data_IF_473408905325
#
_entry.id   IF_473408905325
#
_cell.length_a   1.000
_cell.length_b   1.000
_cell.length_c   1.000
_cell.angle_alpha   90.00
_cell.angle_beta   90.00
_cell.angle_gamma   90.00
#
_symmetry.space_group_name_H-M   'P 1'
#
loop_
_entity.id
_entity.type
_entity.pdbx_description
1 polymer ?
#
# COMPACT_ATOMS: atom_id res chain seq x y z
N UNK A 1 -25.70 -12.27 25.59
CA UNK A 1 -24.48 -13.16 24.81
C UNK A 1 -24.76 -12.55 23.59
N UNK A 2 -25.26 -12.55 22.91
CA UNK A 2 -25.55 -12.23 21.16
C UNK A 2 -24.64 -10.44 21.04
N UNK A 3 -24.86 -9.80 21.84
CA UNK A 3 -24.65 -8.41 21.46
C UNK A 3 -23.54 -8.30 22.24
N UNK A 4 -22.61 -9.20 22.71
CA UNK A 4 -21.12 -8.66 23.55
C UNK A 4 -20.47 -9.38 22.25
N UNK A 5 -21.01 -10.61 21.75
CA UNK A 5 -20.40 -11.48 20.85
C UNK A 5 -19.93 -10.30 19.14
N UNK A 6 -21.52 -9.67 19.29
CA UNK A 6 -21.22 -8.71 17.90
C UNK A 6 -20.71 -7.91 18.07
N UNK A 7 -20.72 -6.72 19.10
CA UNK A 7 -19.43 -5.84 19.24
C UNK A 7 -17.98 -6.04 19.22
N UNK A 8 -17.89 -7.27 19.52
CA UNK A 8 -16.41 -8.10 19.74
C UNK A 8 -16.08 -8.05 18.34
N UNK A 9 -16.98 -8.92 17.46
CA UNK A 9 -16.82 -8.45 15.82
C UNK A 9 -16.95 -7.66 15.03
N UNK A 10 -17.53 -6.25 15.63
CA UNK A 10 -17.33 -5.45 14.98
C UNK A 10 -16.08 -4.51 15.45
N UNK A 11 -15.31 -4.46 16.97
CA UNK A 11 -13.86 -4.27 16.69
C UNK A 11 -13.32 -5.01 16.25
N UNK A 12 -12.94 -6.12 15.65
CA UNK A 12 -12.44 -7.06 14.98
C UNK A 12 -11.96 -6.54 13.57
N UNK A 13 -13.32 -6.11 13.34
CA UNK A 13 -13.15 -5.50 11.43
C UNK A 13 -12.48 -4.20 11.49
N UNK A 14 -13.02 -3.18 12.98
CA UNK A 14 -13.03 -1.73 12.63
C UNK A 14 -10.73 -1.68 12.45
N UNK A 15 -10.65 -2.91 13.95
CA UNK A 15 -8.90 -3.19 13.76
C UNK A 15 -8.54 -3.40 12.41
N UNK A 16 -8.68 -4.76 11.75
CA UNK A 16 -8.31 -5.03 10.85
C UNK A 16 -8.62 -4.27 9.46
N UNK A 17 -9.97 -3.34 9.72
CA UNK A 17 -10.21 -2.01 8.44
C UNK A 17 -8.93 -0.62 8.67
N UNK A 18 -8.57 -0.42 9.80
CA UNK A 18 -7.58 0.28 10.45
C UNK A 18 -6.11 0.01 9.66
N UNK A 19 -5.77 -1.30 10.03
CA UNK A 19 -4.57 -1.76 9.44
C UNK A 19 -4.34 -2.07 8.04
N UNK A 20 -5.27 -2.27 7.62
CA UNK A 20 -5.18 -3.01 5.80
C UNK A 20 -6.71 -2.47 5.19
N UNK A 21 -7.21 -1.99 5.38
CA UNK A 21 -8.37 -1.50 4.78
C UNK A 21 -8.43 -0.88 3.69
N UNK A 22 -7.11 -0.40 3.89
CA UNK A 22 -6.52 1.17 2.96
C UNK A 22 -6.28 -0.08 1.14
N UNK A 23 -5.65 -1.11 1.43
CA UNK A 23 -5.37 -2.11 0.14
C UNK A 23 -6.46 -2.75 0.01
N UNK A 24 -7.83 -2.90 0.55
CA UNK A 24 -8.85 -3.44 0.05
C UNK A 24 -10.04 -2.07 -0.63
N UNK A 25 -9.91 -1.01 -0.14
CA UNK A 25 -10.70 0.06 -0.75
C UNK A 25 -9.64 0.38 -1.96
N UNK A 26 -8.38 0.35 -1.97
CA UNK A 26 -7.84 0.75 -2.96
C UNK A 26 -8.12 -0.15 -4.11
N UNK A 27 -8.01 -1.04 -4.08
CA UNK A 27 -8.05 -2.27 -4.68
C UNK A 27 -9.89 -2.54 -5.45
N UNK A 28 -10.98 -1.97 -4.31
CA UNK A 28 -12.41 -2.21 -4.75
C UNK A 28 -12.21 -0.56 -5.98
N UNK A 29 -11.79 0.35 -5.59
CA UNK A 29 -11.85 2.12 -6.49
C UNK A 29 -10.71 1.27 -8.07
N UNK A 30 -9.96 0.50 -8.16
CA UNK A 30 -9.19 0.22 -9.21
C UNK A 30 -10.00 -0.82 -9.98
N UNK A 31 -10.28 -1.82 -9.07
CA UNK A 31 -11.17 -3.20 -9.57
C UNK A 31 -12.57 -3.27 -9.82
N UNK A 32 -13.00 -2.27 -9.10
CA UNK A 32 -14.66 -1.99 -8.96
C UNK A 32 -15.02 -3.94 -8.18
N UNK A 33 -14.00 -4.64 -7.83
CA UNK A 33 -14.51 -5.64 -7.03
C UNK A 33 -13.85 -5.44 -5.32
N UNK A 34 -15.16 -5.55 -4.39
CA UNK A 34 -14.98 -5.85 -3.00
C UNK A 34 -14.03 -7.16 -2.96
N UNK A 35 -14.22 -8.02 -3.55
CA UNK A 35 -13.16 -9.19 -3.40
C UNK A 35 -12.15 -9.61 -4.08
N UNK A 36 -11.31 -8.97 -4.42
CA UNK A 36 -10.33 -9.13 -5.02
C UNK A 36 -9.49 -9.97 -5.17
N UNK A 37 -9.30 -10.84 -5.89
CA UNK A 37 -9.50 -10.91 -7.37
C UNK A 37 -9.87 -11.07 -7.59
N UNK A 38 -11.06 -11.90 -6.99
CA UNK A 38 -12.47 -12.71 -7.61
C UNK A 38 -13.65 -11.52 -7.32
N UNK A 39 -14.21 -11.96 -9.09
CA UNK A 39 -15.64 -11.75 -8.99
C UNK A 39 -16.73 -12.29 -8.66
N UNK A 40 -18.05 -11.61 -8.54
CA UNK A 40 -19.04 -12.10 -7.65
C UNK A 40 -19.98 -12.05 -9.32
N UNK A 41 -20.37 -13.14 -9.43
CA UNK A 41 -21.73 -13.72 -10.50
C UNK A 41 -23.14 -14.58 -9.63
N UNK A 42 -24.41 -13.57 -9.89
CA UNK A 42 -24.98 -14.43 -9.33
C UNK A 42 -26.37 -14.28 -10.23
N UNK A 43 -27.05 -15.34 -10.40
CA UNK A 43 -27.96 -15.66 -11.83
C UNK A 43 -27.69 -14.99 -13.25
N UNK A 44 -26.09 -15.47 -12.96
CA UNK A 44 -26.21 -15.06 -15.04
C UNK A 44 -25.43 -13.63 -14.98
N UNK A 45 -25.73 -13.09 -13.76
CA UNK A 45 -25.04 -11.49 -14.22
C UNK A 45 -24.04 -11.13 -12.78
N UNK A 46 -22.87 -10.43 -13.33
CA UNK A 46 -21.75 -10.45 -12.90
C UNK A 46 -21.89 -8.99 -12.02
N UNK A 47 -22.28 -9.23 -10.43
CA UNK A 47 -22.15 -8.49 -9.35
C UNK A 47 -21.11 -7.58 -9.59
N UNK A 48 -19.97 -8.24 -9.45
CA UNK A 48 -18.43 -7.12 -9.29
C UNK A 48 -17.52 -8.20 -10.14
N UNK A 49 -17.21 -7.23 -11.13
CA UNK A 49 -16.07 -8.05 -11.88
C UNK A 49 -14.82 -8.44 -11.47
N UNK A 50 -14.54 -9.70 -11.63
CA UNK A 50 -12.95 -10.10 -11.36
C UNK A 50 -11.77 -9.75 -12.05
N UNK A 51 -11.13 -10.25 -11.62
CA UNK A 51 -9.14 -9.86 -12.41
C UNK A 51 -8.93 -10.97 -12.99
N UNK A 52 -8.36 -10.98 -14.10
CA UNK A 52 -7.28 -12.07 -14.82
C UNK A 52 -6.33 -12.53 -13.78
N UNK A 53 -6.35 -14.25 -12.91
CA UNK A 53 -5.84 -13.83 -12.11
C UNK A 53 -3.92 -14.14 -12.72
N UNK A 54 -3.38 -14.97 -14.01
CA UNK A 54 -2.53 -15.06 -14.38
C UNK A 54 -1.33 -13.42 -14.78
N UNK A 55 -2.39 -12.50 -15.27
CA UNK A 55 -2.11 -11.13 -15.45
C UNK A 55 -1.52 -10.73 -14.46
N UNK A 56 -2.13 -10.77 -13.28
CA UNK A 56 -1.97 -9.50 -11.92
C UNK A 56 -1.14 -10.46 -10.47
N UNK A 57 -1.22 -11.61 -11.36
CA UNK A 57 -0.25 -12.51 -9.94
C UNK A 57 0.77 -13.54 -10.75
N UNK A 58 1.70 -13.09 -11.19
CA UNK A 58 3.15 -13.64 -11.49
C UNK A 58 3.56 -14.48 -10.15
N UNK A 59 3.91 -15.90 -11.33
CA UNK A 59 4.32 -17.15 -10.10
C UNK A 59 5.69 -16.23 -9.46
N UNK A 60 5.22 -15.80 -8.03
CA UNK A 60 6.53 -15.43 -7.16
C UNK A 60 7.68 -16.30 -6.99
N UNK A 61 8.00 -17.21 -7.77
CA UNK A 61 8.95 -18.19 -7.82
C UNK A 61 10.32 -17.15 -8.20
N UNK A 62 10.46 -16.12 -6.94
CA UNK A 62 12.32 -16.15 -6.67
C UNK A 62 13.18 -17.77 -7.46
N UNK A 63 14.04 -17.44 -8.58
CA UNK A 63 14.37 -18.79 -8.56
C UNK A 63 14.87 -19.97 -7.59
N UNK A 64 15.45 -19.19 -6.42
CA UNK A 64 15.43 -20.10 -5.10
C UNK A 64 14.52 -20.81 -4.71
N UNK A 65 13.24 -20.72 -4.89
CA UNK A 65 12.30 -20.99 -3.96
C UNK A 65 11.25 -21.83 -4.11
N UNK A 66 11.35 -22.08 -5.91
CA UNK A 66 10.82 -22.71 -6.74
C UNK A 66 10.37 -24.07 -6.67
N UNK A 67 11.35 -25.07 -5.92
CA UNK A 67 11.19 -26.06 -5.20
C UNK A 67 10.50 -26.71 -3.40
N UNK A 68 10.30 -25.41 -2.96
CA UNK A 68 9.88 -25.32 -1.67
C UNK A 68 8.06 -25.34 -1.69
N UNK A 69 8.14 -26.65 -0.66
CA UNK A 69 6.74 -26.49 0.14
C UNK A 69 5.82 -25.24 0.49
N UNK A 70 4.53 -25.16 0.27
CA UNK A 70 4.01 -23.77 0.74
C UNK A 70 4.10 -23.37 1.91
N UNK A 71 4.30 -24.62 2.73
CA UNK A 71 4.60 -24.32 4.20
C UNK A 71 5.81 -23.34 4.33
N UNK A 72 6.73 -24.33 3.64
CA UNK A 72 8.23 -23.74 4.06
C UNK A 72 8.43 -22.03 3.34
N UNK A 73 7.59 -21.90 2.20
CA UNK A 73 7.89 -20.57 1.42
C UNK A 73 6.66 -19.60 2.85
N UNK A 74 5.59 -19.74 3.21
CA UNK A 74 4.89 -19.20 4.03
C UNK A 74 5.49 -18.38 5.14
N UNK A 75 6.35 -19.54 5.91
CA UNK A 75 7.13 -19.18 6.96
C UNK A 75 8.55 -18.19 6.47
N UNK A 76 8.95 -18.56 5.22
CA UNK A 76 10.50 -17.91 4.82
C UNK A 76 9.85 -16.34 4.55
N UNK A 77 8.62 -16.35 4.06
CA UNK A 77 7.88 -14.63 3.53
C UNK A 77 8.10 -14.18 4.63
N UNK A 78 6.75 -14.84 5.70
CA UNK A 78 6.83 -14.68 7.07
C UNK A 78 7.66 -13.79 8.01
N UNK A 79 8.74 -14.44 7.96
CA UNK A 79 9.96 -13.89 8.33
C UNK A 79 10.70 -13.28 8.16
N UNK A 80 10.16 -12.61 6.33
CA UNK A 80 10.64 -12.00 5.76
C UNK A 80 12.10 -11.80 5.57
N UNK A 81 12.42 -13.08 4.47
CA UNK A 81 13.72 -13.34 4.64
C UNK A 81 15.00 -13.24 5.62
N UNK A 82 15.26 -13.74 6.41
CA UNK A 82 16.21 -13.22 7.89
C UNK A 82 16.85 -12.49 7.06
N UNK A 83 17.95 -12.63 6.56
CA UNK A 83 18.93 -11.52 5.23
C UNK A 83 18.49 -10.09 5.21
N UNK A 84 17.57 -9.48 4.89
CA UNK A 84 16.37 -8.81 4.52
C UNK A 84 15.49 -8.34 5.50
N UNK A 85 15.93 -8.35 6.84
CA UNK A 85 15.13 -7.74 8.00
C UNK A 85 14.58 -5.99 7.83
N UNK A 86 15.63 -5.94 7.11
CA UNK A 86 15.71 -4.16 6.79
C UNK A 86 14.63 -3.63 5.62
N UNK A 87 14.04 -4.70 4.95
CA UNK A 87 13.00 -4.58 3.94
C UNK A 87 11.79 -4.80 4.83
N UNK A 88 11.60 -5.65 5.50
CA UNK A 88 10.63 -5.59 6.69
C UNK A 88 9.53 -5.01 7.23
N UNK A 89 10.74 -3.94 7.73
CA UNK A 89 10.47 -2.83 8.35
C UNK A 89 10.40 -1.64 7.91
N UNK A 90 10.82 -1.43 6.34
CA UNK A 90 10.94 -0.24 5.91
C UNK A 90 10.55 -0.25 4.04
N UNK A 91 10.28 -1.19 3.39
CA UNK A 91 9.61 -1.22 2.34
C UNK A 91 7.74 -1.12 2.28
N UNK A 92 7.88 -0.55 1.15
CA UNK A 92 5.87 0.07 1.20
C UNK A 92 5.28 -1.18 0.16
N UNK A 93 6.21 -2.71 -0.79
CA UNK A 93 5.78 -3.24 -1.52
C UNK A 93 5.03 -4.29 -1.38
N UNK A 94 4.43 -4.62 -1.93
CA UNK A 94 3.01 -5.94 -1.40
C UNK A 94 3.49 -6.96 -1.36
N UNK A 95 5.11 -7.53 -1.36
CA UNK A 95 5.72 -8.67 -1.60
C UNK A 95 6.13 -8.96 -0.70
N UNK A 96 6.85 -7.68 0.27
CA UNK A 96 7.97 -7.91 1.50
C UNK A 96 7.25 -6.64 2.39
N UNK A 97 7.63 -6.74 3.52
CA UNK A 97 7.21 -6.49 4.62
C UNK A 97 5.74 -5.22 4.64
N UNK A 98 6.28 -4.11 5.83
CA UNK A 98 5.20 -3.12 6.12
C UNK A 98 4.27 -3.14 7.23
N UNK A 99 4.40 -4.28 7.67
CA UNK A 99 3.33 -5.07 8.97
C UNK A 99 4.33 -4.97 10.49
N UNK A 100 5.66 -5.48 10.19
CA UNK A 100 6.58 -5.30 11.99
C UNK A 100 6.42 -6.73 12.27
N UNK A 101 7.20 -6.99 13.21
CA UNK A 101 7.10 -8.02 13.90
C UNK A 101 6.31 -8.64 15.06
N UNK A 102 5.25 -7.29 15.52
CA UNK A 102 4.43 -7.54 16.61
C UNK A 102 3.28 -8.44 16.21
N UNK A 103 3.15 -8.81 15.21
CA UNK A 103 2.30 -10.16 14.78
C UNK A 103 2.63 -11.33 15.16
N UNK A 104 4.15 -11.08 14.95
CA UNK A 104 4.85 -12.62 15.65
C UNK A 104 4.84 -12.50 16.90
N UNK A 105 5.65 -11.77 17.16
CA UNK A 105 5.95 -11.87 19.00
C UNK A 105 4.49 -11.08 19.84
N UNK A 106 3.63 -10.52 19.58
CA UNK A 106 2.69 -10.32 20.23
C UNK A 106 1.11 -10.92 20.09
N UNK A 107 0.96 -10.63 18.67
CA UNK A 107 -0.57 -10.76 18.07
C UNK A 107 -0.57 -12.59 18.22
N UNK A 108 0.03 -13.25 17.56
CA UNK A 108 -0.31 -14.45 17.26
C UNK A 108 0.22 -15.47 18.74
N UNK A 109 1.22 -15.07 19.57
CA UNK A 109 0.88 -15.72 20.78
C UNK A 109 -0.06 -15.57 21.97
N UNK A 110 -0.20 -14.65 21.67
CA UNK A 110 -1.80 -13.96 22.40
C UNK A 110 -3.18 -14.82 21.96
N UNK A 111 -2.77 -14.35 20.34
CA UNK A 111 -4.24 -15.49 19.98
C UNK A 111 -4.21 -17.44 20.37
N UNK A 112 -3.11 -17.60 20.37
CA UNK A 112 -2.99 -18.98 20.42
C UNK A 112 -3.47 -19.37 21.93
N UNK A 113 -2.42 -18.21 23.09
CA UNK A 113 -3.48 -18.52 24.12
C UNK A 113 -4.93 -18.25 24.63
N UNK A 114 -5.58 -17.35 24.21
CA UNK A 114 -6.99 -17.43 24.00
C UNK A 114 -7.29 -18.37 23.54
N UNK A 115 -7.13 -19.06 22.53
CA UNK A 115 -7.88 -20.01 22.06
C UNK A 115 -7.62 -21.45 22.54
N UNK A 116 -6.58 -21.61 22.73
CA UNK A 116 -6.05 -22.56 23.86
C UNK A 116 -6.89 -22.40 25.71
N UNK A 117 -7.02 -21.13 26.23
CA UNK A 117 -7.91 -20.97 27.44
C UNK A 117 -9.11 -21.50 26.84
N UNK A 118 -9.64 -20.68 25.59
CA UNK A 118 -11.22 -21.82 25.68
C UNK A 118 -11.27 -23.08 25.28
N UNK A 119 -10.59 -23.69 24.52
CA UNK A 119 -10.26 -25.24 24.36
C UNK A 119 -10.35 -25.82 25.80
N UNK A 120 -9.99 -25.11 26.61
CA UNK A 120 -9.33 -25.76 27.84
C UNK A 120 -10.77 -25.33 28.89
N UNK A 121 -11.20 -24.54 28.58
CA UNK A 121 -12.85 -24.27 29.31
C UNK A 121 -13.81 -26.12 29.12
N UNK A 122 -14.03 -26.68 28.42
CA UNK A 122 -14.98 -27.59 28.15
C UNK A 122 -14.15 -28.86 29.49
N UNK A 123 -13.54 -28.35 30.00
CA UNK A 123 -12.80 -29.08 30.67
C UNK A 123 -12.75 -28.81 32.30
N UNK A 124 -14.03 -27.75 32.86
CA UNK A 124 -14.68 -28.07 34.14
C UNK A 124 -13.60 -27.13 35.74
N UNK A 125 -13.21 -25.79 34.98
CA UNK A 125 -12.67 -25.17 36.37
C UNK A 125 -13.05 -23.64 35.81
N UNK A 126 -14.17 -22.83 36.46
CA UNK A 126 -14.98 -21.55 36.91
C UNK A 126 -14.24 -20.63 37.01
N UNK A 127 -12.22 -20.96 37.31
CA UNK A 127 -11.47 -19.73 37.75
C UNK A 127 -10.58 -18.54 36.91
N UNK A 128 -11.63 -17.58 36.84
CA UNK A 128 -11.31 -16.52 36.22
C UNK A 128 -11.17 -15.94 35.33
N UNK A 129 -12.05 -15.24 34.10
CA UNK A 129 -12.18 -15.08 33.01
C UNK A 129 -11.28 -14.20 31.97
N UNK A 130 -10.87 -14.73 31.08
CA UNK A 130 -10.51 -13.31 30.40
C UNK A 130 -11.51 -12.88 29.35
N UNK A 131 -12.40 -13.67 28.95
CA UNK A 131 -13.43 -13.66 27.95
C UNK A 131 -14.55 -13.09 28.46
N UNK A 132 -15.92 -11.87 27.97
CA UNK A 132 -17.08 -12.38 28.54
C UNK A 132 -17.57 -13.28 28.08
N UNK A 133 -18.73 -13.63 28.31
CA UNK A 133 -19.60 -14.52 28.80
C UNK A 133 -20.43 -14.88 27.15
N UNK A 134 -20.16 -16.18 26.77
CA UNK A 134 -20.60 -16.15 25.22
C UNK A 134 -19.96 -15.40 24.28
N UNK A 135 -18.59 -15.38 24.01
CA UNK A 135 -17.56 -14.79 23.05
C UNK A 135 -16.67 -15.86 22.23
N UNK A 136 -16.67 -16.96 23.25
CA UNK A 136 -15.77 -17.91 22.77
C UNK A 136 -16.15 -18.79 21.23
N UNK A 137 -17.51 -18.81 21.19
CA UNK A 137 -17.85 -19.30 19.49
C UNK A 137 -17.62 -18.64 18.31
N UNK A 138 -17.41 -17.06 18.94
CA UNK A 138 -16.93 -15.63 17.66
C UNK A 138 -15.44 -15.94 17.80
N UNK A 139 -14.87 -15.93 18.40
CA UNK A 139 -13.29 -16.20 18.83
C UNK A 139 -13.26 -17.21 18.03
N UNK A 140 -13.51 -18.60 17.87
CA UNK A 140 -13.63 -19.77 17.16
C UNK A 140 -13.99 -19.63 15.58
N UNK A 141 -15.33 -19.10 15.32
CA UNK A 141 -15.78 -18.87 14.17
C UNK A 141 -14.80 -17.99 13.11
N UNK A 142 -14.32 -16.57 14.07
CA UNK A 142 -13.52 -15.74 13.22
C UNK A 142 -12.36 -16.49 13.27
N UNK A 143 -12.16 -17.32 13.74
CA UNK A 143 -10.57 -18.14 13.36
C UNK A 143 -10.47 -18.99 12.17
N UNK A 144 -11.46 -19.82 12.56
CA UNK A 144 -11.31 -20.65 11.26
C UNK A 144 -11.96 -19.84 10.20
N UNK A 145 -13.43 -19.09 10.11
CA UNK A 145 -13.03 -17.89 8.95
C UNK A 145 -11.67 -17.63 7.96
N UNK A 146 -11.46 -16.99 8.86
CA UNK A 146 -9.64 -16.30 8.78
C UNK A 146 -8.47 -17.26 8.36
N UNK A 147 -8.90 -18.76 8.91
CA UNK A 147 -7.85 -19.50 8.18
C UNK A 147 -8.72 -20.26 7.17
N UNK A 148 -9.80 -20.17 6.74
CA UNK A 148 -10.40 -20.92 5.53
C UNK A 148 -9.80 -19.85 4.68
N UNK A 149 -10.67 -18.72 4.72
CA UNK A 149 -10.00 -17.37 3.62
C UNK A 149 -8.27 -17.22 3.05
N UNK A 150 -7.79 -17.75 4.32
CA UNK A 150 -5.95 -18.07 3.74
C UNK A 150 -6.02 -18.94 3.43
N UNK A 151 -6.59 -19.97 3.44
CA UNK A 151 -5.84 -21.65 3.00
C UNK A 151 -6.85 -21.58 1.32
N UNK A 152 -7.62 -20.87 1.37
CA UNK A 152 -8.72 -20.57 0.38
C UNK A 152 -8.21 -19.64 -0.71
N UNK A 153 -6.98 -18.79 -0.12
CA UNK A 153 -6.26 -18.06 -1.72
C UNK A 153 -5.50 -18.42 -2.50
N UNK A 154 -5.40 -18.79 -4.02
CA UNK A 154 -4.61 -19.77 -4.70
C UNK A 154 -3.38 -19.71 -4.62
N UNK A 155 -3.00 -21.18 -4.91
CA UNK A 155 -1.80 -21.33 -4.25
C UNK A 155 -0.55 -20.79 -5.06
N UNK A 156 1.03 -20.43 -3.80
CA UNK A 156 1.64 -19.52 -4.20
C UNK A 156 1.00 -17.61 -4.06
N UNK A 157 0.04 -17.86 -3.19
CA UNK A 157 -0.20 -16.88 -2.89
C UNK A 157 -0.12 -15.94 -1.62
N UNK A 158 -0.73 -16.77 -0.62
CA UNK A 158 -0.86 -16.73 0.98
C UNK A 158 0.53 -16.19 1.74
N UNK A 159 1.35 -16.14 0.90
CA UNK A 159 2.84 -16.49 1.68
C UNK A 159 3.32 -14.92 1.39
N UNK A 160 2.60 -14.19 1.07
CA UNK A 160 2.90 -12.21 1.43
C UNK A 160 2.42 -12.09 2.39
N UNK A 161 3.07 -11.29 3.06
CA UNK A 161 2.95 -10.54 4.69
C UNK A 161 1.51 -9.99 4.21
N UNK A 162 1.05 -8.71 3.60
CA UNK A 162 -0.09 -8.33 4.26
C UNK A 162 -1.30 -9.70 4.05
N UNK A 163 -0.94 -10.91 3.67
CA UNK A 163 -2.10 -11.49 4.29
C UNK A 163 -2.06 -12.01 5.49
N UNK A 164 -1.52 -11.49 6.39
CA UNK A 164 -1.32 -11.34 7.96
C UNK A 164 -2.14 -9.94 8.58
N UNK A 165 -3.11 -9.07 7.75
CA UNK A 165 -3.70 -8.46 8.60
C UNK A 165 -5.24 -8.93 9.45
N UNK A 166 -5.67 -10.29 8.81
CA UNK A 166 -6.56 -10.76 9.82
C UNK A 166 -5.86 -11.15 11.02
N UNK A 167 -4.40 -11.34 11.15
CA UNK A 167 -3.70 -11.68 12.11
C UNK A 167 -3.45 -10.15 13.07
N UNK A 168 -3.79 -9.80 12.54
CA UNK A 168 -3.95 -8.14 13.58
C UNK A 168 -4.87 -7.69 14.26
N UNK A 169 -6.11 -7.94 13.41
CA UNK A 169 -7.58 -7.81 13.58
C UNK A 169 -7.74 -8.06 14.89
N UNK A 170 -7.31 -9.78 14.91
CA UNK A 170 -7.90 -10.72 15.91
C UNK A 170 -7.15 -10.77 17.35
N UNK A 171 -5.77 -10.47 16.78
CA UNK A 171 -4.26 -10.66 17.65
C UNK A 171 -4.29 -9.71 18.61
N UNK A 172 -4.75 -8.02 18.13
CA UNK A 172 -4.29 -7.01 18.89
C UNK A 172 -5.28 -7.27 20.07
N UNK A 173 -6.91 -7.52 20.12
CA UNK A 173 -7.86 -7.71 20.86
C UNK A 173 -7.23 -8.80 22.11
N UNK A 174 -6.60 -9.72 21.23
CA UNK A 174 -6.28 -10.83 22.13
C UNK A 174 -4.73 -10.44 22.66
N UNK A 175 -4.05 -9.90 22.48
CA UNK A 175 -2.99 -8.89 23.35
C UNK A 175 -3.60 -8.37 24.42
N UNK A 176 -4.27 -7.42 23.85
CA UNK A 176 -5.00 -6.62 25.05
C UNK A 176 -5.56 -7.70 26.27
N UNK A 177 -5.77 -8.66 25.98
CA UNK A 177 -6.53 -9.61 26.92
C UNK A 177 -5.53 -10.22 27.35
N UNK A 178 -4.06 -10.57 27.01
CA UNK A 178 -3.00 -11.70 27.68
C UNK A 178 -3.02 -10.36 28.68
N UNK A 179 -2.46 -9.34 28.38
CA UNK A 179 -2.19 -8.23 28.99
C UNK A 179 -2.85 -7.92 30.28
N UNK A 180 -4.03 -7.45 30.35
CA UNK A 180 -4.71 -7.38 31.43
C UNK A 180 -4.83 -8.54 32.22
N UNK A 181 -4.86 -10.50 31.78
CA UNK A 181 -4.38 -11.31 32.57
C UNK A 181 -3.76 -11.21 33.72
N UNK A 182 -2.02 -11.08 32.64
CA UNK A 182 -1.05 -11.36 33.16
C UNK A 182 -0.86 -9.94 34.80
N UNK A 183 -1.39 -8.88 33.88
CA UNK A 183 -1.88 -7.78 35.04
C UNK A 183 -2.26 -7.85 36.60
N UNK A 184 -3.52 -9.19 36.34
CA UNK A 184 -4.22 -9.95 37.34
C UNK A 184 -4.01 -11.32 37.95
N UNK A 185 -2.86 -11.64 37.42
CA UNK A 185 -2.12 -13.02 37.57
C UNK A 185 -2.20 -13.07 39.45
N UNK A 186 -2.64 -13.97 40.42
CA UNK A 186 -2.01 -14.74 41.26
C UNK A 186 -0.84 -14.87 42.03
N UNK A 187 -0.06 -15.29 40.53
CA UNK A 187 0.99 -16.05 40.69
C UNK A 187 2.18 -14.94 40.13
N UNK A 188 2.72 -14.76 41.33
CA UNK A 188 4.41 -13.66 41.33
C UNK A 188 4.82 -14.14 39.67
N UNK A 189 5.18 -15.45 39.65
CA UNK A 189 6.64 -16.05 38.70
C UNK A 189 5.74 -15.40 37.19
N UNK A 190 4.18 -16.09 37.09
CA UNK A 190 3.60 -15.96 35.74
C UNK A 190 3.66 -14.61 35.34
N UNK A 191 3.43 -13.48 36.62
CA UNK A 191 3.19 -12.03 36.10
C UNK A 191 4.35 -11.19 35.83
N UNK A 192 5.51 -11.66 36.58
CA UNK A 192 7.02 -11.39 36.00
C UNK A 192 7.16 -11.53 34.77
N UNK A 193 7.39 -13.47 34.44
CA UNK A 193 7.32 -13.60 32.64
C UNK A 193 6.58 -12.87 31.72
N UNK A 194 5.08 -12.69 32.28
CA UNK A 194 4.27 -11.68 31.54
C UNK A 194 5.02 -10.68 31.04
N UNK A 195 4.95 -9.82 32.55
CA UNK A 195 5.59 -8.26 31.98
C UNK A 195 7.01 -8.41 31.46
N UNK A 196 7.95 -9.17 31.11
CA UNK A 196 8.97 -9.69 30.66
C UNK A 196 8.51 -9.25 29.07
N UNK A 197 7.64 -10.44 28.74
CA UNK A 197 6.71 -10.64 27.39
C UNK A 197 6.31 -9.05 26.78
N UNK A 198 5.75 -9.08 27.88
CA UNK A 198 5.05 -7.20 27.44
C UNK A 198 5.68 -6.59 27.41
N UNK A 199 6.77 -5.65 27.90
CA UNK A 199 8.15 -5.32 27.95
C UNK A 199 8.70 -5.54 26.88
N UNK A 200 9.06 -7.17 26.02
CA UNK A 200 9.86 -6.98 24.93
C UNK A 200 9.30 -6.64 23.73
N UNK A 201 8.15 -7.07 23.81
CA UNK A 201 6.30 -6.52 22.82
C UNK A 201 6.85 -5.11 22.38
N UNK A 202 6.69 -4.64 23.52
CA UNK A 202 6.65 -2.86 23.56
C UNK A 202 8.16 -2.03 22.86
N UNK A 203 9.33 -2.87 23.44
CA UNK A 203 10.44 -2.39 23.19
C UNK A 203 10.67 -2.81 21.87
N UNK A 204 10.48 -3.84 21.35
CA UNK A 204 10.31 -4.33 20.04
C UNK A 204 9.40 -3.51 18.90
N UNK A 205 8.31 -3.47 19.37
CA UNK A 205 7.33 -2.32 18.51
C UNK A 205 7.89 -0.72 18.19
N UNK A 206 8.02 -0.36 19.68
CA UNK A 206 8.71 0.85 19.69
C UNK A 206 9.83 1.48 18.84
N UNK A 207 11.26 0.75 18.70
CA UNK A 207 12.19 0.52 18.28
C UNK A 207 12.31 0.01 16.48
N UNK A 208 11.27 -0.88 16.50
CA UNK A 208 10.88 -1.03 14.92
C UNK A 208 10.14 0.24 14.41
N UNK A 209 9.31 1.17 15.25
CA UNK A 209 8.45 2.12 14.87
C UNK A 209 9.54 3.55 14.81
N UNK A 210 10.93 3.66 15.28
CA UNK A 210 11.51 4.82 15.20
C UNK A 210 12.44 4.40 14.12
N UNK A 211 12.73 2.97 14.02
CA UNK A 211 13.85 2.74 13.17
C UNK A 211 13.31 2.80 11.63
N UNK A 212 11.77 2.26 11.30
CA UNK A 212 10.64 2.75 10.43
C UNK A 212 11.15 3.89 9.70
N UNK A 213 10.21 4.62 11.39
CA UNK A 213 10.40 5.98 10.72
C UNK A 213 11.50 6.76 10.39
N UNK A 214 12.75 6.57 11.07
CA UNK A 214 13.74 7.18 11.25
C UNK A 214 14.37 6.77 9.63
N UNK A 215 13.87 5.63 8.97
CA UNK A 215 14.72 5.31 7.62
C UNK A 215 13.91 6.30 6.59
N UNK A 216 12.89 6.24 6.68
CA UNK A 216 11.98 7.27 5.85
C UNK A 216 12.54 8.93 5.99
N UNK A 217 12.21 8.94 7.01
CA UNK A 217 12.87 10.18 7.48
C UNK A 217 14.45 10.56 6.10
N UNK A 218 15.14 9.40 6.46
CA UNK A 218 16.52 9.70 6.02
C UNK A 218 16.00 9.58 4.37
N UNK A 219 15.25 8.58 3.47
CA UNK A 219 15.21 8.58 2.95
C UNK A 219 14.38 9.52 2.19
N UNK A 220 13.22 10.19 2.72
CA UNK A 220 13.42 11.71 2.39
C UNK A 220 14.40 12.83 2.46
N UNK A 221 15.03 12.72 3.31
CA UNK A 221 16.09 13.66 3.28
C UNK A 221 17.43 13.54 2.15
N UNK A 222 17.81 12.67 1.91
CA UNK A 222 18.69 11.67 1.00
C UNK A 222 17.80 12.40 -0.57
N UNK A 223 16.86 11.94 -0.69
CA UNK A 223 16.15 12.92 -1.88
C UNK A 223 16.10 13.86 -1.86
N UNK A 224 16.61 14.62 -0.76
CA UNK A 224 15.86 16.12 -0.73
C UNK A 224 17.46 16.34 -1.48
N UNK A 225 18.42 16.22 -0.81
CA UNK A 225 19.75 16.75 -1.06
C UNK A 225 20.69 16.09 -1.65
N UNK A 226 20.37 15.17 -2.46
CA UNK A 226 21.08 14.61 -3.71
C UNK A 226 22.74 14.01 -2.88
N UNK A 227 22.87 14.18 -1.82
CA UNK A 227 24.11 13.76 -1.39
C UNK A 227 23.61 12.48 0.11
N UNK A 228 24.68 12.16 0.25
CA UNK A 228 24.76 10.57 0.83
C UNK A 228 25.16 11.10 2.05
N UNK A 229 24.32 12.04 2.61
CA UNK A 229 24.51 12.73 4.05
C UNK A 229 24.48 10.83 5.59
N UNK A 230 25.07 10.84 5.88
CA UNK A 230 25.89 9.91 7.42
C UNK A 230 24.58 9.23 7.79
N UNK A 231 24.63 9.06 8.61
CA UNK A 231 24.02 8.93 10.33
C UNK A 231 22.30 9.40 10.26
N UNK A 232 21.30 8.82 10.99
CA UNK A 232 20.13 9.68 11.21
C UNK A 232 20.49 10.54 12.43
N UNK A 233 20.11 11.42 12.35
CA UNK A 233 20.28 13.19 13.28
C UNK A 233 19.11 13.20 13.39
N UNK A 234 18.06 13.74 14.81
CA UNK A 234 17.23 14.32 14.97
C UNK A 234 16.75 15.71 14.24
N UNK A 235 17.65 16.23 13.73
CA UNK A 235 17.53 17.71 12.96
C UNK A 235 16.72 17.23 11.84
N UNK A 236 16.85 16.35 11.29
CA UNK A 236 16.23 15.27 9.86
C UNK A 236 15.01 15.56 10.45
N UNK A 237 14.25 14.82 11.37
CA UNK A 237 12.86 15.06 11.77
C UNK A 237 12.47 16.45 11.70
N UNK A 238 13.08 17.48 12.38
CA UNK A 238 12.60 18.71 12.31
C UNK A 238 12.64 19.35 10.84
N UNK A 239 13.40 19.76 10.26
CA UNK A 239 13.51 19.44 8.63
C UNK A 239 12.53 18.67 7.88
N UNK A 240 12.55 17.49 7.71
CA UNK A 240 11.45 16.65 7.42
C UNK A 240 9.84 17.21 7.91
N UNK A 241 9.72 17.37 9.03
CA UNK A 241 8.15 17.71 9.58
C UNK A 241 7.86 19.84 8.91
N UNK A 242 8.88 20.34 9.37
CA UNK A 242 8.53 21.93 8.94
C UNK A 242 9.05 22.65 7.56
N UNK A 243 10.12 21.94 7.27
CA UNK A 243 11.10 22.78 5.86
C UNK A 243 9.99 22.48 4.71
N UNK A 244 9.48 23.55 3.83
CA UNK A 244 9.29 23.00 2.85
C UNK A 244 9.59 22.02 1.67
N UNK A 245 9.24 21.01 1.03
CA UNK A 245 9.78 19.90 -0.13
C UNK A 245 9.59 20.58 -1.34
N UNK A 246 11.30 21.27 -1.30
CA UNK A 246 11.70 21.89 -2.87
C UNK A 246 10.86 20.79 -3.84
N UNK A 247 10.08 22.00 -4.68
CA UNK A 247 9.63 21.12 -5.80
C UNK A 247 10.59 20.26 -7.07
N UNK A 248 9.82 18.81 -6.99
CA UNK A 248 10.56 17.52 -7.70
C UNK A 248 12.35 17.52 -6.91
N UNK A 249 12.00 17.33 -5.62
CA UNK A 249 13.17 17.04 -4.75
C UNK A 249 13.61 15.76 -4.85
N UNK A 250 12.85 14.90 -4.98
CA UNK A 250 12.69 13.15 -5.38
C UNK A 250 13.73 12.50 -6.35
N UNK A 251 13.11 13.76 -7.51
CA UNK A 251 13.47 13.75 -9.23
C UNK A 251 14.91 14.84 -9.74
N UNK A 252 15.90 14.90 -9.17
CA UNK A 252 16.59 16.23 -9.61
C UNK A 252 16.51 17.14 -10.74
N UNK A 253 16.87 16.05 -11.40
CA UNK A 253 16.84 15.84 -13.16
C UNK A 253 15.80 16.54 -13.64
N UNK A 254 14.17 16.75 -13.07
CA UNK A 254 13.02 17.37 -13.61
C UNK A 254 13.23 18.75 -13.45
N UNK A 255 14.86 19.10 -12.25
CA UNK A 255 14.11 20.36 -12.02
C UNK A 255 15.61 21.53 -12.95
N UNK A 256 16.13 20.30 -13.73
CA UNK A 256 16.87 20.74 -14.75
C UNK A 256 16.10 20.86 -15.95
N UNK A 257 15.02 20.52 -16.08
CA UNK A 257 14.08 20.48 -17.43
C UNK A 257 12.86 21.42 -17.16
N UNK A 258 12.24 21.52 -18.78
CA UNK A 258 10.92 22.13 -18.37
C UNK A 258 10.05 22.14 -17.14
N UNK A 259 9.84 20.99 -16.54
CA UNK A 259 9.44 20.44 -15.57
C UNK A 259 9.53 21.32 -14.59
N UNK A 260 10.50 21.86 -14.22
CA UNK A 260 10.72 23.05 -13.17
C UNK A 260 9.36 24.34 -12.94
N UNK A 261 8.99 24.37 -14.56
CA UNK A 261 7.97 25.72 -14.80
C UNK A 261 6.37 24.98 -14.32
N UNK A 262 6.63 23.33 -14.22
CA UNK A 262 5.51 22.82 -14.55
C UNK A 262 4.89 22.72 -12.66
N UNK A 263 6.27 23.16 -12.01
CA UNK A 263 6.50 23.04 -10.43
C UNK A 263 6.14 24.39 -10.06
N UNK A 264 6.55 25.37 -10.35
CA UNK A 264 6.17 26.69 -10.23
C UNK A 264 4.88 26.87 -10.53
N UNK A 265 4.20 26.86 -11.71
CA UNK A 265 2.74 26.92 -11.43
C UNK A 265 1.72 25.74 -11.40
N UNK A 266 0.40 26.48 -10.81
CA UNK A 266 -0.83 25.07 -10.38
C UNK A 266 -1.46 24.90 -11.65
N UNK A 267 -1.02 24.75 -12.72
CA UNK A 267 -2.09 24.70 -13.79
C UNK A 267 -2.09 23.36 -14.40
N UNK A 268 -3.55 23.14 -15.26
CA UNK A 268 -3.57 21.73 -15.22
C UNK A 268 -2.97 20.68 -16.00
N UNK A 269 -2.14 19.69 -15.78
CA UNK A 269 -1.63 18.50 -16.06
C UNK A 269 -2.47 16.96 -16.15
N UNK A 270 -2.16 16.54 -17.87
CA UNK A 270 -2.27 15.03 -17.96
C UNK A 270 -1.51 14.16 -17.96
N UNK A 271 -1.99 12.92 -17.54
CA UNK A 271 -0.37 12.15 -17.32
C UNK A 271 -1.07 11.03 -18.17
N UNK A 272 -0.19 10.66 -18.87
CA UNK A 272 -0.15 9.24 -19.42
C UNK A 272 -0.03 8.11 -18.67
N UNK A 273 -0.16 7.20 -19.63
CA UNK A 273 0.00 5.61 -18.86
C UNK A 273 1.82 5.33 -17.94
N UNK A 274 0.93 5.47 -16.65
CA UNK A 274 2.83 5.22 -16.04
C UNK A 274 2.97 3.51 -15.54
N UNK A 275 3.28 3.11 -16.59
CA UNK A 275 3.69 1.65 -16.30
C UNK A 275 4.92 1.13 -16.12
N UNK A 276 5.71 1.60 -16.45
CA UNK A 276 7.52 1.01 -16.44
C UNK A 276 8.31 1.00 -15.21
N UNK A 277 8.42 2.27 -14.28
CA UNK A 277 9.06 2.07 -13.11
C UNK A 277 8.43 2.83 -11.84
N UNK A 278 9.08 1.83 -10.96
CA UNK A 278 8.34 2.38 -9.43
C UNK A 278 8.19 4.03 -9.27
N UNK A 279 9.61 4.49 -9.42
CA UNK A 279 10.01 6.21 -9.70
C UNK A 279 9.00 6.83 -10.39
N UNK A 280 8.61 6.81 -11.38
CA UNK A 280 7.37 6.49 -12.56
C UNK A 280 6.14 6.90 -11.86
N UNK A 281 5.51 6.24 -10.67
CA UNK A 281 4.42 6.32 -10.29
C UNK A 281 4.36 7.52 -9.17
N UNK A 282 5.61 8.08 -9.13
CA UNK A 282 5.91 9.15 -7.86
C UNK A 282 5.80 10.48 -8.29
N UNK A 283 5.69 10.65 -9.18
CA UNK A 283 5.20 12.20 -10.22
C UNK A 283 3.49 12.67 -9.81
N UNK A 284 2.57 11.58 -9.61
CA UNK A 284 1.35 12.24 -9.13
C UNK A 284 1.62 13.02 -7.71
N UNK A 285 2.66 11.98 -6.66
CA UNK A 285 2.93 12.85 -5.20
C UNK A 285 3.83 14.23 -5.95
N UNK A 286 4.17 14.36 -6.47
CA UNK A 286 5.31 15.85 -7.29
C UNK A 286 4.56 16.73 -7.91
N UNK A 287 3.79 16.53 -8.35
CA UNK A 287 2.38 17.37 -8.96
C UNK A 287 1.84 17.94 -8.61
N UNK A 288 1.42 17.32 -7.03
CA UNK A 288 0.70 17.64 -6.29
C UNK A 288 1.61 18.53 -5.13
N UNK A 289 2.51 19.29 -4.98
CA UNK A 289 3.51 19.61 -3.88
C UNK A 289 3.17 20.90 -3.76
N UNK A 290 3.38 21.39 -2.65
CA UNK A 290 3.52 22.90 -2.05
C UNK A 290 2.62 23.42 -2.10
N UNK A 291 2.04 24.21 -2.98
CA UNK A 291 0.64 25.35 -3.30
C UNK A 291 0.30 24.41 -4.04
N UNK A 292 0.05 23.48 -4.60
CA UNK A 292 -0.28 22.75 -6.01
C UNK A 292 -1.35 21.47 -5.35
N UNK A 293 -0.93 21.63 -3.73
CA UNK A 293 -1.60 20.38 -3.12
C UNK A 293 -3.23 20.72 -3.05
N UNK A 294 -4.04 20.07 -3.82
CA UNK A 294 -5.70 20.18 -3.55
C UNK A 294 -6.27 21.07 -4.12
N UNK A 295 -5.52 21.82 -5.24
CA UNK A 295 -5.21 23.25 -6.17
C UNK A 295 -5.22 22.52 -7.31
N UNK A 296 -3.92 21.65 -7.73
CA UNK A 296 -4.03 21.32 -8.76
C UNK A 296 -4.87 20.51 -10.30
N UNK A 297 -4.88 20.23 -10.84
CA UNK A 297 -6.01 19.21 -11.57
C UNK A 297 -4.95 18.57 -12.63
N UNK A 298 -5.45 17.51 -11.99
CA UNK A 298 -4.54 16.24 -12.65
C UNK A 298 -5.68 15.04 -13.58
N UNK A 299 -5.26 14.89 -14.76
CA UNK A 299 -6.09 14.04 -15.33
C UNK A 299 -5.28 12.92 -16.07
N UNK A 300 -5.99 11.72 -16.01
CA UNK A 300 -5.64 10.43 -16.20
C UNK A 300 -5.57 10.29 -17.96
N UNK A 301 -4.50 10.34 -18.95
CA UNK A 301 -5.32 10.31 -20.15
C UNK A 301 -4.95 8.97 -20.55
N UNK A 302 -5.75 8.23 -21.07
CA UNK A 302 -5.75 6.94 -21.70
C UNK A 302 -5.27 7.22 -23.20
N UNK A 303 -4.64 5.81 -23.52
CA UNK A 303 -4.53 5.94 -24.95
C UNK A 303 -5.58 5.62 -26.23
N UNK A 304 -6.42 5.36 -25.85
CA UNK A 304 -7.22 6.03 -26.83
C UNK A 304 -7.98 7.11 -27.46
N UNK A 305 -8.23 8.26 -26.22
CA UNK A 305 -8.43 9.47 -25.88
C UNK A 305 -6.74 9.81 -26.49
N UNK A 306 -5.46 9.34 -26.57
CA UNK A 306 -4.74 10.37 -26.43
C UNK A 306 -3.92 10.07 -28.16
N UNK A 307 -4.53 8.80 -28.89
CA UNK A 307 -4.62 8.71 -30.27
C UNK A 307 -4.93 9.28 -31.18
N UNK A 308 -6.61 9.64 -30.63
CA UNK A 308 -7.46 10.10 -31.91
C UNK A 308 -7.32 11.75 -31.61
N UNK A 309 -7.06 12.55 -32.55
CA UNK A 309 -7.02 13.73 -32.49
C UNK A 309 -8.26 14.58 -31.91
N UNK A 310 -9.62 14.21 -32.43
CA UNK A 310 -10.87 15.26 -32.08
C UNK A 310 -10.71 14.88 -30.74
N UNK A 311 -10.50 13.78 -30.07
CA UNK A 311 -10.69 13.52 -28.79
C UNK A 311 -9.52 13.82 -27.89
N UNK A 312 -8.33 14.11 -28.19
CA UNK A 312 -7.33 14.39 -27.44
C UNK A 312 -7.64 16.18 -27.73
N UNK A 313 -7.69 16.73 -28.66
CA UNK A 313 -8.45 18.32 -29.08
C UNK A 313 -9.46 18.78 -28.00
N UNK A 314 -10.61 18.33 -28.10
CA UNK A 314 -11.40 18.12 -27.24
C UNK A 314 -10.95 17.88 -25.61
N UNK A 315 -10.20 16.60 -25.26
CA UNK A 315 -9.91 16.40 -23.78
C UNK A 315 -8.63 17.77 -22.87
N UNK A 316 -8.14 18.39 -24.18
CA UNK A 316 -7.00 19.65 -23.98
C UNK A 316 -7.57 20.42 -23.46
N UNK A 317 -8.91 20.80 -24.59
CA UNK A 317 -9.34 22.28 -24.57
C UNK A 317 -10.57 22.57 -23.20
N UNK A 318 -10.94 21.42 -23.08
CA UNK A 318 -12.53 21.31 -22.16
C UNK A 318 -11.88 21.53 -20.32
N UNK A 319 -10.74 20.52 -20.44
CA UNK A 319 -9.81 20.89 -19.14
C UNK A 319 -8.79 21.61 -18.83
N UNK A 320 -8.67 22.52 -19.69
CA UNK A 320 -7.55 23.28 -20.00
C UNK A 320 -6.08 23.13 -19.82
N UNK A 321 -5.93 22.16 -20.44
CA UNK A 321 -4.36 20.91 -19.80
C UNK A 321 -3.19 22.16 -20.78
N UNK A 322 -2.33 22.38 -20.09
CA UNK A 322 -1.34 23.03 -20.40
C UNK A 322 -0.08 22.20 -20.60
N UNK A 323 -0.19 20.93 -19.96
CA UNK A 323 1.50 20.21 -19.41
C UNK A 323 0.77 18.56 -19.72
N UNK A 324 1.40 17.94 -20.29
CA UNK A 324 1.22 16.57 -20.79
C UNK A 324 2.27 15.67 -20.40
N UNK A 325 2.40 14.75 -19.42
CA UNK A 325 3.63 13.93 -18.93
C UNK A 325 3.54 12.75 -19.25
N UNK A 326 4.51 11.96 -20.59
CA UNK A 326 4.21 10.47 -21.47
C UNK A 326 5.25 9.77 -20.79
N UNK A 327 5.04 8.74 -21.07
CA UNK A 327 5.85 7.77 -20.36
C UNK A 327 6.93 7.58 -21.62
N UNK A 328 8.17 7.33 -21.35
CA UNK A 328 9.48 7.24 -22.82
C UNK A 328 9.29 5.43 -22.92
N UNK A 329 9.14 4.72 -22.57
CA UNK A 329 9.00 3.32 -23.21
C UNK A 329 8.05 2.86 -23.82
N UNK A 330 6.62 4.06 -23.56
CA UNK A 330 5.54 4.01 -24.58
C UNK A 330 5.49 4.68 -25.93
N UNK A 331 5.16 4.31 -27.06
CA UNK A 331 5.75 5.14 -28.47
C UNK A 331 4.32 6.49 -28.14
N UNK A 332 4.62 7.52 -28.51
CA UNK A 332 3.79 8.93 -28.36
C UNK A 332 3.10 8.54 -29.27
N UNK A 333 1.38 8.60 -29.01
CA UNK A 333 1.20 8.76 -30.36
C UNK A 333 0.92 10.04 -31.48
N UNK A 334 0.63 9.41 -33.05
CA UNK A 334 0.87 10.87 -33.48
C UNK A 334 0.24 12.06 -33.31
N UNK A 335 -0.79 11.75 -33.16
CA UNK A 335 -2.17 12.74 -32.50
C UNK A 335 -1.28 13.62 -31.55
N UNK A 336 -1.21 13.13 -30.51
CA UNK A 336 0.03 13.80 -29.10
C UNK A 336 0.80 14.42 -29.37
N UNK A 337 2.16 14.05 -30.56
CA UNK A 337 2.98 14.84 -30.76
C UNK A 337 2.84 16.06 -31.87
N UNK A 338 2.06 15.67 -32.71
CA UNK A 338 1.36 16.86 -33.78
C UNK A 338 0.81 17.73 -32.72
N UNK A 339 0.12 17.87 -31.43
CA UNK A 339 -0.38 18.82 -30.73
C UNK A 339 0.27 19.38 -29.50
N UNK A 340 1.70 18.96 -29.68
CA UNK A 340 2.90 19.80 -29.14
C UNK A 340 3.34 20.58 -29.53
N UNK A 341 3.43 22.11 -28.84
CA UNK A 341 4.27 23.01 -28.78
C UNK A 341 5.62 22.96 -28.98
N UNK A 342 5.75 21.83 -28.07
CA UNK A 342 7.26 21.81 -27.33
C UNK A 342 7.48 20.46 -26.49
N UNK A 343 8.48 19.76 -26.93
CA UNK A 343 8.95 18.53 -26.42
C UNK A 343 10.32 18.74 -25.69
N UNK A 344 10.38 18.74 -24.18
CA UNK A 344 11.40 18.14 -23.70
C UNK A 344 11.65 16.91 -22.54
N UNK A 345 12.78 16.44 -23.23
CA UNK A 345 12.93 14.83 -22.97
C UNK A 345 14.04 14.70 -21.89
N UNK A 346 13.06 14.19 -20.49
CA UNK A 346 14.01 13.49 -19.59
C UNK A 346 14.85 12.57 -19.65
N UNK A 347 15.86 12.30 -19.82
CA UNK A 347 16.41 10.86 -20.35
C UNK A 347 16.38 9.95 -19.03
N UNK A 348 15.24 8.86 -19.22
CA UNK A 348 14.84 7.67 -18.25
C UNK A 348 13.98 7.39 -17.51
N UNK A 349 13.17 9.30 -17.85
CA UNK A 349 12.06 9.46 -16.81
C UNK A 349 10.92 9.60 -17.69
N UNK A 350 10.70 11.38 -17.93
CA UNK A 350 9.31 11.20 -18.86
C UNK A 350 9.45 11.93 -20.14
N UNK A 351 8.77 11.95 -20.81
CA UNK A 351 8.40 12.94 -21.94
C UNK A 351 7.36 14.28 -20.82
N UNK A 352 8.06 15.81 -21.14
CA UNK A 352 7.15 17.10 -20.82
C UNK A 352 6.81 17.20 -22.41
N UNK A 353 5.34 17.19 -22.60
CA UNK A 353 4.61 17.82 -23.88
C UNK A 353 3.74 19.05 -23.46
N UNK A 354 4.08 20.35 -23.84
CA UNK A 354 3.16 21.59 -24.01
C UNK A 354 2.71 21.74 -24.76
N UNK A 355 1.23 22.00 -24.65
CA UNK A 355 0.24 22.19 -25.55
C UNK A 355 -0.39 23.39 -25.15
N UNK A 356 -1.14 24.23 -26.18
CA UNK A 356 -1.92 24.78 -26.32
C UNK A 356 -3.41 24.74 -25.96
N UNK A 357 -4.23 24.30 -24.53
CA UNK A 357 -5.82 25.08 -24.53
C UNK A 357 -5.99 25.21 -25.49
N UNK A 358 -6.09 26.51 -26.28
CA UNK A 358 -6.61 27.13 -26.65
C UNK A 358 -6.38 27.39 -28.38
N UNK A 359 -5.08 26.62 -28.70
CA UNK A 359 -4.97 26.25 -30.16
C UNK A 359 -5.45 25.73 -31.21
N UNK A 360 -5.51 25.68 -32.54
CA UNK A 360 -6.03 25.01 -33.26
C UNK A 360 -5.45 23.73 -33.71
N UNK A 361 -5.56 22.51 -33.30
CA UNK A 361 -5.13 21.23 -33.47
C UNK A 361 -5.82 20.81 -34.43
N UNK A 362 -4.79 20.25 -35.84
CA UNK A 362 -5.01 19.31 -37.09
C UNK A 362 -6.57 18.76 -36.74
N UNK A 363 -7.70 19.37 -37.17
CA UNK A 363 -9.04 18.59 -36.89
C UNK A 363 -8.58 17.31 -38.35
N UNK A 364 -8.47 15.89 -37.96
CA UNK A 364 -7.87 15.17 -38.71
C UNK A 364 -9.66 14.70 -39.94
N UNK A 365 -10.20 15.54 -40.01
CA UNK A 365 -10.85 15.64 -41.29
C UNK A 365 -10.60 16.99 -42.75
N UNK A 366 -9.34 16.81 -42.44
CA UNK A 366 -8.55 17.48 -43.80
C UNK A 366 -7.19 17.05 -43.53
N UNK A 367 -7.08 15.82 -44.50
CA UNK A 367 -6.03 15.58 -45.13
C UNK A 367 -5.37 16.28 -45.71
N UNK A 368 -4.11 16.28 -46.07
CA UNK A 368 -3.67 17.76 -46.52
C UNK A 368 -1.72 17.61 -46.57
N UNK A 369 -0.99 16.63 -47.02
CA UNK A 369 0.61 16.99 -47.45
C UNK A 369 1.23 17.61 -46.45
N UNK A 370 2.43 16.87 -46.03
CA UNK A 370 3.59 17.10 -45.26
C UNK A 370 4.69 17.59 -46.24
N UNK A 371 5.21 18.27 -46.06
CA UNK A 371 6.72 18.59 -46.45
C UNK A 371 7.25 17.44 -45.44
#
# INVERSE_FOLDING_TARGET
MLKQGVIFILLVLLIAMAVGGYWYIRNYIYTGTPLYPIGLRLGGETIFPGVEIPSQFPPPDTPLTKHWSQFSRVIYSWLDNPSELHMALTEVSHNSGGLGLLWIFGCLPALIWVLVSIIRRKGGRQGGWILPAGTGSAWIGITIIGLVLFFAMPPRHNHKVRYIIWIYGFGLPAFFLAVERIRRSSSVFRRRLGLVWISAVLVLFIGEGIYSFGYQVKKISLSRQGVREGAFHPSHLIRAAWEKYPPGYFLPKLKESLFRRVFQYQEPVAIGELNSFPEQREIVGHLTQGDAFGVRPIYFLDRDTASDPAKLSRFIRDRRIRYIVWNPDIPVPPALGMSALLWDRVPGWYYLLVVDPDGVYPDSRKGGQSP
#
